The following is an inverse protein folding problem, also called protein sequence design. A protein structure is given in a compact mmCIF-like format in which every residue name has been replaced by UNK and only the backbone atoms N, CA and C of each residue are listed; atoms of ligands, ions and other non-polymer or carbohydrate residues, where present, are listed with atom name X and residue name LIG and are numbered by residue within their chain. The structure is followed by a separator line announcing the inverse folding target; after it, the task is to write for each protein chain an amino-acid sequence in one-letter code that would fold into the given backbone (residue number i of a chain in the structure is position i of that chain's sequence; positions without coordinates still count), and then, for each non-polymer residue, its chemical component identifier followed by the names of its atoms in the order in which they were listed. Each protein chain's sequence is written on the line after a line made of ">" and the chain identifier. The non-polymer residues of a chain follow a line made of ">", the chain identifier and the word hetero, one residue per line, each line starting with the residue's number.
data_IF_813245882760
#
_entry.id   IF_813245882760
#
_cell.length_a   1.000
_cell.length_b   1.000
_cell.length_c   1.000
_cell.angle_alpha   90.00
_cell.angle_beta   90.00
_cell.angle_gamma   90.00
#
_symmetry.space_group_name_H-M   'P 1'
#
loop_
_entity.id
_entity.type
_entity.pdbx_description
1 polymer ?
#
# COMPACT_ATOMS: atom_id res chain seq x y z
N UNK A 1 -13.56 27.37 30.12
CA UNK A 1 -13.14 26.25 28.93
C UNK A 1 -12.09 25.61 29.83
N UNK A 2 -11.41 25.72 31.33
CA UNK A 2 -10.45 24.83 32.12
C UNK A 2 -10.57 23.84 32.56
N UNK A 3 -10.19 22.88 32.36
CA UNK A 3 -10.25 21.62 33.24
C UNK A 3 -11.40 20.67 33.65
N UNK A 4 -12.72 21.37 33.83
CA UNK A 4 -14.03 20.83 34.76
C UNK A 4 -14.93 20.09 33.02
N UNK A 5 -14.57 20.24 32.06
CA UNK A 5 -14.94 19.76 31.17
C UNK A 5 -13.92 18.22 30.75
N UNK A 6 -13.43 18.04 30.91
CA UNK A 6 -12.40 16.46 31.05
C UNK A 6 -12.20 15.83 32.24
N UNK A 7 -12.40 16.97 33.54
CA UNK A 7 -13.13 16.20 34.67
C UNK A 7 -14.58 14.97 35.15
N UNK A 8 -15.43 15.95 34.11
CA UNK A 8 -16.60 15.85 34.22
C UNK A 8 -16.91 14.16 33.24
N UNK A 9 -15.71 14.53 32.23
CA UNK A 9 -15.93 13.43 31.30
C UNK A 9 -15.45 11.77 31.87
N UNK A 10 -14.27 12.25 32.36
CA UNK A 10 -13.73 11.37 33.22
C UNK A 10 -14.24 10.69 34.33
N UNK A 11 -15.15 11.37 35.37
CA UNK A 11 -16.41 11.05 36.14
C UNK A 11 -17.41 10.08 35.65
N UNK A 12 -17.94 10.37 34.23
CA UNK A 12 -19.11 9.52 33.80
C UNK A 12 -18.22 8.58 33.25
N UNK A 13 -16.94 8.67 32.49
CA UNK A 13 -16.82 7.27 32.70
C UNK A 13 -16.36 6.03 33.38
N UNK A 14 -15.78 6.63 34.28
CA UNK A 14 -15.07 5.66 35.95
C UNK A 14 -17.31 5.24 35.96
N UNK A 15 -17.82 5.98 36.14
CA UNK A 15 -19.52 5.60 36.82
C UNK A 15 -19.81 4.19 35.22
N UNK A 16 -19.35 4.62 34.68
CA UNK A 16 -19.72 3.54 33.68
C UNK A 16 -19.34 2.38 33.46
N UNK A 17 -17.94 2.64 33.43
CA UNK A 17 -16.93 1.60 33.96
C UNK A 17 -17.22 0.56 35.11
N UNK A 18 -17.51 1.13 36.31
CA UNK A 18 -18.09 0.84 37.60
C UNK A 18 -19.59 -0.11 37.74
N UNK A 19 -20.28 0.63 36.88
CA UNK A 19 -22.02 0.05 36.51
C UNK A 19 -21.73 -1.08 35.06
N UNK A 20 -20.36 -0.86 34.26
CA UNK A 20 -21.32 -1.47 33.05
C UNK A 20 -20.25 -3.17 33.23
N UNK A 21 -20.42 -3.97 33.35
CA UNK A 21 -19.45 -5.24 33.31
C UNK A 21 -18.53 -5.64 31.70
N UNK A 22 -19.82 -4.98 30.51
CA UNK A 22 -18.78 -5.46 29.16
C UNK A 22 -18.47 -4.28 29.00
N UNK A 23 -17.70 -3.62 29.46
CA UNK A 23 -17.17 -1.99 29.54
C UNK A 23 -15.47 -2.97 29.93
N UNK A 24 -14.54 -2.70 28.36
CA UNK A 24 -13.30 -3.47 29.06
C UNK A 24 -12.51 -2.01 29.34
N UNK A 25 -11.95 -1.87 30.46
CA UNK A 25 -11.60 -1.27 30.64
C UNK A 25 -9.92 -0.81 30.11
N UNK A 26 -9.37 -2.09 29.65
CA UNK A 26 -8.31 -1.42 28.85
C UNK A 26 -7.79 -1.50 27.39
N UNK A 27 -9.37 -1.29 27.12
CA UNK A 27 -9.28 -0.32 25.50
C UNK A 27 -10.48 0.45 25.22
N UNK A 28 -10.50 1.81 25.90
CA UNK A 28 -11.03 2.71 26.38
C UNK A 28 -10.11 4.08 24.97
N UNK A 29 -11.16 4.60 24.13
CA UNK A 29 -10.52 5.65 23.33
C UNK A 29 -11.36 7.06 23.38
N UNK A 30 -10.75 8.18 23.29
CA UNK A 30 -11.57 8.82 23.37
C UNK A 30 -11.58 9.95 21.79
N UNK A 31 -12.13 10.25 21.83
CA UNK A 31 -12.35 10.90 19.90
C UNK A 31 -12.93 12.38 19.82
N UNK A 32 -12.73 13.30 18.96
CA UNK A 32 -13.85 14.45 18.89
C UNK A 32 -13.15 15.31 17.74
N UNK A 33 -14.28 15.96 17.85
CA UNK A 33 -13.87 17.07 16.62
C UNK A 33 -13.62 18.69 16.65
N UNK A 34 -12.72 19.59 16.17
CA UNK A 34 -12.65 20.86 16.50
C UNK A 34 -12.06 20.85 18.38
N UNK A 35 -13.31 21.27 19.09
CA UNK A 35 -12.81 21.50 20.45
C UNK A 35 -13.11 20.22 21.06
N UNK A 36 -14.20 19.18 20.62
CA UNK A 36 -14.07 17.56 20.65
C UNK A 36 -12.62 17.21 20.62
N UNK A 37 -12.08 17.90 19.13
CA UNK A 37 -10.43 16.94 19.31
C UNK A 37 -9.44 17.21 20.29
N UNK A 38 -9.41 18.95 20.64
CA UNK A 38 -8.96 19.37 21.66
C UNK A 38 -9.28 19.05 22.97
N UNK A 39 -10.45 18.40 23.29
CA UNK A 39 -10.84 17.67 24.71
C UNK A 39 -10.22 16.48 24.71
N UNK A 40 -10.04 16.01 23.64
CA UNK A 40 -9.63 14.26 23.16
C UNK A 40 -8.50 14.46 23.74
N UNK A 41 -7.44 15.41 23.04
CA UNK A 41 -5.86 15.45 23.18
C UNK A 41 -5.80 15.64 24.68
N UNK A 42 -6.81 16.74 25.37
CA UNK A 42 -5.96 17.11 26.74
C UNK A 42 -6.86 16.09 27.27
N UNK A 43 -7.85 15.22 27.43
CA UNK A 43 -7.56 14.02 28.08
C UNK A 43 -7.03 12.84 28.53
N UNK A 44 -5.98 12.97 27.02
CA UNK A 44 -5.26 11.58 26.77
C UNK A 44 -3.62 12.21 27.76
N UNK A 45 -3.63 13.41 27.68
CA UNK A 45 -2.33 14.08 28.95
C UNK A 45 -2.73 14.60 30.55
N UNK A 46 -4.23 15.12 30.58
CA UNK A 46 -4.87 15.19 31.94
C UNK A 46 -5.27 14.11 32.33
N UNK A 47 -5.20 12.41 32.21
CA UNK A 47 -5.51 11.49 33.10
C UNK A 47 -4.30 10.59 33.82
N UNK A 48 -4.26 11.33 35.25
CA UNK A 48 -3.53 10.83 36.31
C UNK A 48 -3.37 9.24 36.49
N UNK A 49 -4.51 8.90 35.77
CA UNK A 49 -4.90 7.39 36.19
C UNK A 49 -4.96 6.23 34.88
N UNK A 50 -4.48 7.12 33.80
CA UNK A 50 -4.47 6.46 32.29
C UNK A 50 -5.81 6.23 31.56
N UNK A 51 -7.16 6.17 31.87
CA UNK A 51 -8.24 6.12 31.66
C UNK A 51 -8.50 5.76 30.69
N UNK A 52 -7.78 6.72 29.28
CA UNK A 52 -7.71 6.44 27.97
C UNK A 52 -7.01 5.48 27.75
N UNK A 53 -6.59 4.81 26.95
CA UNK A 53 -5.53 4.05 26.16
C UNK A 53 -4.95 5.19 24.73
N UNK A 54 -5.71 5.45 24.31
CA UNK A 54 -5.69 6.24 22.71
C UNK A 54 -6.41 7.08 22.57
N UNK A 55 -6.28 8.84 21.62
CA UNK A 55 -7.22 9.60 21.30
C UNK A 55 -6.86 9.92 20.10
N UNK A 56 -8.27 9.88 19.66
CA UNK A 56 -8.05 10.39 17.86
C UNK A 56 -9.18 11.94 17.72
N UNK A 57 -7.89 12.59 17.60
CA UNK A 57 -8.22 13.75 17.15
C UNK A 57 -8.20 14.55 16.35
N UNK A 58 -9.60 14.81 15.89
CA UNK A 58 -9.96 15.51 14.44
C UNK A 58 -10.19 16.87 14.22
N UNK A 59 -9.42 17.60 13.45
CA UNK A 59 -9.11 19.03 13.48
C UNK A 59 -9.12 20.34 14.52
N UNK A 60 -8.16 19.59 15.47
CA UNK A 60 -7.94 20.01 16.65
C UNK A 60 -7.75 21.52 16.93
N UNK A 61 -8.15 22.33 17.58
CA UNK A 61 -7.96 23.91 18.14
C UNK A 61 -6.63 23.33 19.26
N UNK A 62 -5.56 23.66 18.54
CA UNK A 62 -4.49 23.23 19.68
C UNK A 62 -3.74 24.97 20.30
N UNK A 63 -4.25 25.53 20.10
CA UNK A 63 -3.85 26.92 20.23
C UNK A 63 -5.25 28.07 20.55
N UNK A 64 -5.38 28.72 21.11
CA UNK A 64 -6.90 29.74 21.54
C UNK A 64 -5.84 31.16 20.77
N UNK A 65 -5.23 31.36 20.82
CA UNK A 65 -4.74 32.49 19.80
C UNK A 65 -4.53 32.41 18.25
N UNK A 66 -4.64 31.18 18.11
CA UNK A 66 -5.11 30.78 16.31
C UNK A 66 -6.43 31.24 15.96
N UNK A 67 -7.32 31.03 16.93
CA UNK A 67 -8.94 30.92 16.83
C UNK A 67 -9.57 32.46 16.60
N UNK A 68 -10.40 32.05 16.26
CA UNK A 68 -11.12 33.60 16.06
C UNK A 68 -11.28 34.28 17.80
N UNK A 69 -11.31 35.12 17.19
CA UNK A 69 -11.03 36.47 18.07
C UNK A 69 -12.34 36.59 19.26
N UNK A 70 -13.80 36.17 18.58
CA UNK A 70 -14.83 36.35 19.32
C UNK A 70 -15.54 35.28 20.26
N UNK A 71 -14.58 34.34 19.54
CA UNK A 71 -15.02 33.15 20.59
C UNK A 71 -13.72 33.40 21.96
N UNK A 72 -12.16 33.23 20.99
CA UNK A 72 -11.87 33.48 21.99
C UNK A 72 -11.56 34.46 23.52
N UNK A 73 -11.73 35.69 22.86
CA UNK A 73 -11.83 37.04 23.93
C UNK A 73 -12.97 36.42 24.75
N UNK A 74 -13.96 36.13 24.49
CA UNK A 74 -15.44 35.80 25.44
C UNK A 74 -14.92 34.75 26.43
N UNK A 75 -13.85 33.88 26.31
CA UNK A 75 -14.06 32.95 26.70
C UNK A 75 -12.78 32.73 27.81
N UNK A 76 -11.95 33.27 27.19
CA UNK A 76 -10.28 33.42 27.96
C UNK A 76 -9.85 34.64 28.35
N UNK A 77 -10.71 35.83 27.68
CA UNK A 77 -10.10 37.26 28.12
C UNK A 77 -9.16 38.25 26.84
N UNK A 78 -8.43 38.98 27.72
CA UNK A 78 -7.89 39.61 26.40
C UNK A 78 -6.35 39.25 26.97
N UNK A 79 -5.61 38.35 25.31
CA UNK A 79 -4.44 38.15 26.09
C UNK A 79 -3.33 38.78 26.30
N UNK A 80 -3.38 40.34 25.73
CA UNK A 80 -2.77 41.34 26.34
C UNK A 80 -2.43 41.80 27.88
N UNK A 81 -3.45 40.95 28.25
CA UNK A 81 -3.27 41.14 29.70
C UNK A 81 -3.11 39.86 30.59
N UNK A 82 -2.18 39.87 31.55
CA UNK A 82 -1.34 39.34 31.91
C UNK A 82 -2.07 38.23 32.54
N UNK A 83 -3.19 38.16 33.63
CA UNK A 83 -4.35 37.22 33.75
C UNK A 83 -4.63 36.53 33.10
N UNK A 84 -5.21 37.27 31.98
CA UNK A 84 -6.00 36.70 30.72
C UNK A 84 -5.19 35.30 30.12
N UNK A 85 -4.29 36.15 29.70
CA UNK A 85 -3.11 35.66 29.56
C UNK A 85 -2.28 33.84 30.05
N UNK A 86 -2.18 33.81 31.13
CA UNK A 86 -2.40 32.63 31.83
C UNK A 86 -3.13 31.43 31.07
N UNK A 87 -4.54 31.99 31.20
CA UNK A 87 -5.57 31.19 30.63
C UNK A 87 -5.24 30.91 29.17
N UNK A 88 -5.19 31.32 27.90
CA UNK A 88 -4.50 30.33 27.05
C UNK A 88 -3.62 29.65 27.12
N UNK A 89 -2.37 29.96 27.97
CA UNK A 89 -1.25 29.10 27.97
C UNK A 89 -1.46 27.84 28.86
N UNK A 90 -2.27 27.94 29.40
CA UNK A 90 -2.76 26.69 30.13
C UNK A 90 -3.58 25.94 29.66
N UNK A 91 -4.35 26.54 28.00
CA UNK A 91 -5.20 25.76 27.58
C UNK A 91 -4.11 25.57 25.91
N UNK A 92 -3.19 25.90 26.06
CA UNK A 92 -2.35 25.78 24.58
C UNK A 92 -1.82 24.24 24.79
N UNK A 93 -2.28 23.30 23.85
CA UNK A 93 -1.91 21.59 23.95
C UNK A 93 0.08 22.13 22.91
N UNK A 94 -0.10 23.12 22.28
CA UNK A 94 1.42 23.31 22.10
C UNK A 94 2.97 23.21 23.16
N UNK A 95 2.53 23.98 24.11
CA UNK A 95 3.29 23.78 25.17
C UNK A 95 3.29 23.04 26.26
N UNK A 96 2.31 22.02 26.01
CA UNK A 96 2.50 20.36 25.95
C UNK A 96 2.58 19.24 25.94
N UNK A 97 3.56 19.67 24.97
CA UNK A 97 3.86 18.89 23.59
C UNK A 97 4.25 17.52 24.27
N UNK A 98 5.66 17.72 25.23
CA UNK A 98 5.88 16.72 26.21
C UNK A 98 5.27 16.11 26.97
N UNK A 99 3.75 16.27 27.06
CA UNK A 99 2.95 15.61 28.35
C UNK A 99 2.45 14.19 27.52
N UNK A 100 3.02 14.41 26.05
CA UNK A 100 2.13 13.04 25.19
C UNK A 100 3.54 11.84 25.21
N UNK A 101 3.96 12.03 25.63
CA UNK A 101 5.35 11.38 25.78
C UNK A 101 4.56 9.22 25.85
N UNK A 102 5.40 8.72 25.16
CA UNK A 102 4.96 7.16 25.38
C UNK A 102 2.69 7.40 24.86
N UNK A 103 2.12 8.56 24.93
CA UNK A 103 0.71 8.24 24.72
C UNK A 103 0.33 8.00 23.43
N UNK A 104 -0.62 6.77 23.09
CA UNK A 104 -1.12 7.14 21.47
C UNK A 104 -2.02 8.24 21.27
N UNK A 105 -1.39 8.79 20.14
CA UNK A 105 -2.28 10.12 19.62
C UNK A 105 -2.35 9.98 18.47
N UNK A 106 -3.67 10.23 17.62
CA UNK A 106 -4.01 10.33 16.12
C UNK A 106 -4.31 11.54 15.95
N UNK A 107 -3.94 12.26 14.86
CA UNK A 107 -4.57 13.85 14.66
C UNK A 107 -4.90 13.65 12.70
N UNK A 108 -6.53 13.78 12.90
CA UNK A 108 -7.11 14.39 11.49
C UNK A 108 -6.69 15.76 10.89
N UNK A 109 -6.71 16.38 9.92
CA UNK A 109 -7.09 17.52 9.32
C UNK A 109 -7.21 17.72 8.22
N UNK A 110 -7.97 18.21 7.53
CA UNK A 110 -8.60 18.55 6.08
C UNK A 110 -7.53 19.90 5.23
N UNK A 111 -6.89 20.09 4.21
CA UNK A 111 -6.05 21.18 4.00
C UNK A 111 -7.05 22.43 3.59
N UNK A 112 -8.38 21.90 3.17
CA UNK A 112 -9.03 23.29 3.07
C UNK A 112 -10.34 23.24 4.10
N UNK A 113 -9.82 23.44 5.37
CA UNK A 113 -10.53 23.29 6.52
C UNK A 113 -10.57 25.02 6.63
N UNK A 114 -12.00 25.37 6.50
CA UNK A 114 -12.11 26.88 6.48
C UNK A 114 -12.68 27.84 7.82
N UNK A 115 -12.82 26.16 8.89
CA UNK A 115 -13.54 26.51 10.13
C UNK A 115 -12.05 26.68 11.29
N UNK A 116 -11.27 25.26 11.39
CA UNK A 116 -9.89 24.89 12.39
C UNK A 116 -8.57 25.18 11.21
N UNK A 117 -7.97 26.17 10.99
CA UNK A 117 -6.82 26.62 10.35
C UNK A 117 -5.90 25.55 10.58
N UNK A 118 -5.33 24.78 9.21
CA UNK A 118 -4.43 23.53 9.45
C UNK A 118 -3.33 23.95 10.06
N UNK A 119 -2.71 25.00 10.28
CA UNK A 119 -1.84 25.81 11.18
C UNK A 119 -1.89 24.84 12.50
N UNK A 120 -3.21 24.74 13.15
CA UNK A 120 -3.37 24.03 14.49
C UNK A 120 -2.50 22.73 14.66
N UNK A 121 -2.98 22.36 13.58
CA UNK A 121 -2.43 20.75 13.32
C UNK A 121 -0.69 20.91 13.35
N UNK A 122 -0.40 21.41 12.10
CA UNK A 122 1.29 21.94 11.92
C UNK A 122 1.70 22.41 13.14
N UNK A 123 1.32 23.05 13.89
CA UNK A 123 1.87 23.67 15.14
C UNK A 123 2.21 22.71 16.33
N UNK A 124 1.15 22.07 16.44
CA UNK A 124 1.22 20.76 17.39
C UNK A 124 1.98 19.78 17.20
N UNK A 125 2.36 19.27 15.58
CA UNK A 125 3.15 18.01 15.11
C UNK A 125 4.66 18.69 15.39
N UNK A 126 4.54 19.93 14.90
CA UNK A 126 6.23 20.39 15.01
C UNK A 126 6.83 20.60 16.63
N UNK A 127 5.84 20.26 17.17
CA UNK A 127 6.06 20.81 18.80
C UNK A 127 6.27 19.14 19.30
N UNK A 128 5.67 18.31 19.12
CA UNK A 128 5.43 16.72 19.65
C UNK A 128 7.18 16.13 18.94
N UNK A 129 7.32 16.84 17.37
CA UNK A 129 8.39 16.27 16.90
C UNK A 129 9.91 17.00 18.06
N UNK A 130 9.68 17.71 17.87
CA UNK A 130 11.05 18.80 19.02
C UNK A 130 10.84 17.92 20.50
N UNK A 131 9.96 17.73 20.90
CA UNK A 131 9.59 16.68 22.30
C UNK A 131 10.00 15.26 22.13
N UNK A 132 10.62 14.54 20.61
CA UNK A 132 10.48 12.89 20.81
C UNK A 132 9.16 12.69 20.95
N UNK A 133 8.31 13.05 20.67
CA UNK A 133 6.79 11.86 20.70
C UNK A 133 6.37 11.75 19.50
N UNK A 134 6.43 10.42 19.46
CA UNK A 134 5.80 9.78 18.57
C UNK A 134 4.08 9.46 18.58
N UNK A 135 3.57 10.27 17.34
CA UNK A 135 1.84 10.14 17.02
C UNK A 135 1.69 10.07 15.61
N UNK A 136 0.66 9.60 15.04
CA UNK A 136 0.30 9.12 13.93
C UNK A 136 -0.87 10.64 13.23
N UNK A 137 -0.56 10.40 12.21
CA UNK A 137 -1.50 11.86 11.40
C UNK A 137 -1.76 11.56 10.15
N UNK A 138 -3.09 11.79 9.49
CA UNK A 138 -3.77 11.82 8.47
C UNK A 138 -4.29 12.97 7.94
N UNK A 139 -3.90 14.24 6.95
CA UNK A 139 -3.75 14.98 6.35
C UNK A 139 -4.91 14.76 4.89
N UNK A 140 -6.01 15.16 5.24
CA UNK A 140 -6.90 14.92 3.70
C UNK A 140 -7.14 16.27 2.89
N UNK A 141 -6.36 16.19 1.85
CA UNK A 141 -6.40 17.10 0.61
C UNK A 141 -7.44 17.56 0.34
N UNK A 142 -7.48 18.63 0.36
CA UNK A 142 -8.83 19.68 -0.68
C UNK A 142 -9.88 19.39 0.49
N UNK A 143 -9.96 19.08 1.37
CA UNK A 143 -11.05 18.67 2.53
C UNK A 143 -11.10 19.38 3.41
N UNK A 144 -12.40 20.27 3.53
CA UNK A 144 -12.77 21.09 4.38
C UNK A 144 -13.51 20.44 5.94
N UNK A 145 -13.77 21.87 6.95
CA UNK A 145 -13.75 21.23 8.25
C UNK A 145 -14.74 19.93 8.36
N UNK A 146 -15.59 19.53 7.35
CA UNK A 146 -16.33 18.02 7.92
C UNK A 146 -15.40 17.01 7.54
N UNK A 147 -14.75 16.56 6.48
CA UNK A 147 -14.29 15.87 5.84
C UNK A 147 -15.59 15.11 4.72
N UNK A 148 -15.03 14.90 3.20
CA UNK A 148 -16.11 14.04 2.56
C UNK A 148 -16.23 12.76 3.06
N UNK A 149 -18.01 12.93 2.96
CA UNK A 149 -18.52 11.84 3.38
C UNK A 149 -18.04 10.31 2.88
N UNK A 150 -17.60 10.03 1.80
CA UNK A 150 -16.64 9.29 1.33
C UNK A 150 -15.13 8.35 2.28
N UNK A 151 -15.00 9.74 3.05
CA UNK A 151 -14.13 9.77 3.86
C UNK A 151 -14.69 9.31 5.56
N UNK A 152 -15.43 9.54 5.92
CA UNK A 152 -15.91 8.98 6.81
C UNK A 152 -16.15 7.38 6.65
N UNK A 153 -16.66 6.61 6.10
CA UNK A 153 -16.89 5.47 5.62
C UNK A 153 -15.41 4.74 5.77
N UNK A 154 -14.68 5.72 5.34
CA UNK A 154 -12.81 4.71 5.22
C UNK A 154 -12.31 5.19 6.50
N UNK A 155 -12.45 6.34 7.35
CA UNK A 155 -12.11 6.27 8.84
C UNK A 155 -12.93 5.12 9.91
N UNK A 156 -14.12 4.87 9.22
CA UNK A 156 -14.71 3.82 10.36
C UNK A 156 -14.12 2.36 10.15
N UNK A 157 -13.06 2.24 8.31
CA UNK A 157 -13.37 0.79 8.58
C UNK A 157 -11.20 1.01 8.65
N UNK A 158 -10.77 1.78 7.93
CA UNK A 158 -9.21 1.85 8.08
C UNK A 158 -8.39 2.47 9.50
N UNK A 159 -9.40 3.31 10.14
CA UNK A 159 -8.64 3.44 11.30
C UNK A 159 -8.69 3.10 12.10
N UNK A 160 -9.94 2.49 13.08
CA UNK A 160 -10.45 1.05 14.14
C UNK A 160 -8.70 -0.03 13.89
N UNK A 161 -9.21 -0.62 12.40
CA UNK A 161 -8.18 -1.09 12.00
C UNK A 161 -6.56 -1.24 11.98
N UNK A 162 -6.12 -0.05 11.90
CA UNK A 162 -4.85 0.43 12.12
C UNK A 162 -4.85 0.97 13.47
N UNK A 163 -5.96 1.23 14.50
CA UNK A 163 -5.55 1.75 15.97
C UNK A 163 -5.30 0.31 16.86
N UNK A 164 -5.91 -0.96 16.13
CA UNK A 164 -5.92 -1.90 16.45
C UNK A 164 -4.75 -2.41 15.71
N UNK A 165 -3.47 -2.44 15.97
CA UNK A 165 -2.62 -2.35 15.03
C UNK A 165 -2.34 -3.54 13.99
N UNK A 166 -1.81 -3.41 12.88
CA UNK A 166 -1.82 -4.85 12.13
C UNK A 166 -0.59 -5.38 12.96
N UNK A 167 -1.19 -6.61 13.52
CA UNK A 167 -0.49 -7.54 14.03
C UNK A 167 0.47 -8.22 13.24
N UNK A 168 1.98 -7.25 13.54
CA UNK A 168 2.73 -7.71 12.87
C UNK A 168 2.94 -9.20 13.40
N UNK A 169 2.38 -10.43 12.56
CA UNK A 169 2.16 -11.72 13.37
C UNK A 169 3.91 -12.23 13.52
N UNK A 170 4.10 -12.42 14.49
CA UNK A 170 5.28 -13.33 14.91
C UNK A 170 5.37 -14.59 13.52
N UNK A 171 6.17 -15.10 13.45
CA UNK A 171 6.34 -16.88 12.88
C UNK A 171 5.98 -17.38 14.35
N UNK A 172 4.50 -18.09 13.54
CA UNK A 172 4.36 -19.10 14.88
C UNK A 172 4.52 -20.65 13.82
N UNK A 173 5.40 -21.14 13.12
CA UNK A 173 5.51 -22.20 12.32
C UNK A 173 6.93 -21.94 11.69
N UNK A 174 7.63 -23.62 12.01
CA UNK A 174 8.93 -24.09 12.25
C UNK A 174 8.97 -24.94 10.77
N UNK A 175 8.63 -25.40 10.48
CA UNK A 175 8.80 -26.49 9.10
C UNK A 175 7.13 -26.32 8.32
N UNK A 176 7.74 -25.72 7.01
CA UNK A 176 6.75 -25.65 5.95
C UNK A 176 6.82 -26.89 4.80
N UNK A 177 6.09 -27.15 4.24
CA UNK A 177 5.95 -28.64 3.81
C UNK A 177 4.69 -28.97 2.31
N UNK A 178 4.84 -29.01 1.24
CA UNK A 178 3.91 -29.65 0.63
C UNK A 178 3.31 -30.73 0.24
N UNK A 179 2.19 -30.54 0.04
CA UNK A 179 0.99 -32.30 -0.67
C UNK A 179 0.73 -32.13 -1.69
N UNK A 180 0.96 -33.38 -2.36
CA UNK A 180 -0.01 -33.23 -3.63
C UNK A 180 -1.12 -33.68 -3.30
N UNK A 181 -2.58 -33.67 -3.77
CA UNK A 181 -3.62 -33.55 -3.72
C UNK A 181 -4.49 -33.68 -5.09
N UNK A 182 -5.51 -34.58 -5.89
CA UNK A 182 -6.23 -34.07 -6.80
C UNK A 182 -5.30 -33.32 -7.80
N UNK A 183 -4.03 -33.34 -8.60
CA UNK A 183 -3.34 -32.48 -8.90
C UNK A 183 -3.57 -30.67 -8.87
N UNK A 184 -3.60 -30.54 -7.59
CA UNK A 184 -2.90 -29.59 -6.94
C UNK A 184 -2.06 -29.27 -6.02
N UNK A 185 -1.03 -28.57 -5.61
CA UNK A 185 -0.13 -28.55 -4.61
C UNK A 185 -0.59 -27.86 -3.43
N UNK A 186 -0.88 -28.26 -1.92
CA UNK A 186 -0.90 -27.85 -0.72
C UNK A 186 0.64 -27.53 0.13
N UNK A 187 0.18 -26.38 0.71
CA UNK A 187 0.85 -25.72 1.19
C UNK A 187 0.75 -26.01 3.07
N UNK A 188 1.34 -26.88 3.78
CA UNK A 188 1.50 -26.96 5.54
C UNK A 188 2.67 -26.16 5.86
N UNK A 189 1.98 -25.35 7.16
CA UNK A 189 2.59 -24.96 8.21
C UNK A 189 2.50 -25.93 9.13
N UNK A 190 3.57 -26.27 9.62
CA UNK A 190 3.52 -27.90 10.83
C UNK A 190 2.56 -28.52 11.01
N UNK A 191 2.21 -29.32 9.53
CA UNK A 191 1.00 -29.85 8.98
C UNK A 191 -0.42 -29.52 9.41
N UNK A 192 -0.46 -28.07 9.40
CA UNK A 192 -1.72 -27.18 9.49
C UNK A 192 -1.90 -26.44 7.66
N UNK A 193 -2.84 -26.86 6.93
CA UNK A 193 -3.34 -26.23 5.86
C UNK A 193 -3.40 -24.82 5.93
N UNK A 194 -2.66 -23.84 4.66
CA UNK A 194 -2.31 -22.67 4.61
C UNK A 194 -3.99 -22.23 3.82
N UNK A 195 -4.55 -21.16 4.28
CA UNK A 195 -5.44 -20.40 3.91
C UNK A 195 -5.19 -19.23 2.95
N UNK A 196 -5.87 -18.65 2.69
CA UNK A 196 -6.45 -17.43 1.71
C UNK A 196 -6.41 -16.47 2.80
N UNK A 197 -6.78 -15.44 2.36
CA UNK A 197 -7.29 -14.24 3.92
C UNK A 197 -8.83 -14.14 3.54
N UNK A 198 -9.73 -14.90 2.59
CA UNK A 198 -11.16 -15.71 2.51
C UNK A 198 -11.22 -16.21 3.21
N UNK A 199 -10.33 -18.01 3.72
CA UNK A 199 -10.79 -18.56 4.26
C UNK A 199 -10.12 -19.59 3.37
N UNK A 200 -10.30 -19.52 2.08
CA UNK A 200 -10.15 -20.90 1.32
C UNK A 200 -9.04 -21.75 1.56
N UNK A 201 -8.83 -22.75 0.96
CA UNK A 201 -7.62 -23.60 0.95
C UNK A 201 -6.69 -22.96 0.32
N UNK A 202 -5.60 -22.62 0.52
CA UNK A 202 -4.28 -22.30 -0.40
C UNK A 202 -3.82 -23.22 -0.70
N UNK A 203 -3.62 -23.36 -2.54
CA UNK A 203 -3.10 -24.34 -3.13
C UNK A 203 -2.88 -23.66 -4.50
N UNK A 204 -1.91 -24.65 -5.33
CA UNK A 204 -1.28 -24.05 -6.37
C UNK A 204 -0.93 -24.95 -7.74
N UNK A 205 -1.32 -24.77 -8.86
CA UNK A 205 -1.71 -25.71 -10.17
C UNK A 205 -0.81 -26.32 -10.07
N UNK A 206 0.71 -26.21 -10.08
CA UNK A 206 1.88 -26.65 -10.28
C UNK A 206 2.71 -26.69 -9.40
N UNK A 207 3.94 -27.66 -9.13
CA UNK A 207 4.73 -28.17 -8.14
C UNK A 207 6.04 -26.94 -8.32
N UNK A 208 6.55 -26.37 -9.27
CA UNK A 208 7.78 -25.16 -9.23
C UNK A 208 6.99 -24.01 -8.46
N UNK A 209 5.62 -23.70 -8.53
CA UNK A 209 5.25 -22.51 -7.83
C UNK A 209 5.35 -22.88 -6.49
N UNK A 210 4.36 -24.07 -6.12
CA UNK A 210 4.30 -24.49 -4.93
C UNK A 210 5.82 -24.65 -4.06
N UNK A 211 7.12 -24.55 -4.73
CA UNK A 211 8.08 -24.90 -4.04
C UNK A 211 8.54 -23.37 -3.87
N UNK A 212 8.20 -22.56 -4.71
CA UNK A 212 8.18 -20.97 -4.76
C UNK A 212 7.84 -20.33 -3.46
N UNK A 213 6.67 -20.66 -3.10
CA UNK A 213 5.77 -19.99 -2.48
C UNK A 213 6.27 -20.46 -0.89
N UNK A 214 6.79 -21.81 -0.90
CA UNK A 214 6.82 -22.53 0.50
C UNK A 214 8.06 -21.95 0.69
N UNK A 215 9.48 -21.68 0.14
CA UNK A 215 10.56 -21.04 0.19
C UNK A 215 10.28 -19.77 0.42
N UNK A 216 8.99 -18.87 0.20
CA UNK A 216 9.03 -17.28 0.82
C UNK A 216 8.54 -17.91 2.17
N UNK A 217 7.41 -18.69 2.71
CA UNK A 217 6.91 -18.86 3.70
C UNK A 217 8.58 -19.47 4.72
N UNK A 218 9.25 -20.11 4.17
CA UNK A 218 10.21 -20.61 4.87
C UNK A 218 11.38 -19.58 4.93
N UNK A 219 11.30 -18.75 4.38
CA UNK A 219 12.48 -17.39 4.54
C UNK A 219 12.09 -16.31 5.24
N UNK A 220 10.68 -16.50 5.98
CA UNK A 220 10.62 -15.22 6.86
C UNK A 220 10.86 -15.98 8.44
N UNK A 221 11.34 -14.41 8.57
CA UNK A 221 12.29 -14.87 10.52
C UNK A 221 11.47 -14.58 11.22
N UNK A 222 11.75 -13.90 12.25
CA UNK A 222 11.06 -13.47 13.62
C UNK A 222 9.43 -13.02 13.72
N UNK A 223 9.38 -11.99 12.58
CA UNK A 223 8.07 -11.31 11.94
C UNK A 223 7.64 -11.56 10.48
N UNK A 224 6.41 -12.32 10.39
CA UNK A 224 5.80 -12.53 8.83
C UNK A 224 5.90 -10.89 8.43
N UNK A 225 6.39 -11.03 7.33
CA UNK A 225 6.70 -9.52 6.30
C UNK A 225 5.93 -9.93 5.26
N UNK A 226 4.26 -9.46 4.91
CA UNK A 226 3.72 -10.16 4.10
C UNK A 226 3.63 -9.41 2.77
N UNK A 227 4.68 -8.12 2.89
CA UNK A 227 4.95 -7.44 2.01
C UNK A 227 6.19 -7.62 0.71
N UNK A 228 6.81 -8.55 1.36
CA UNK A 228 7.67 -9.38 1.14
C UNK A 228 7.38 -10.94 -0.04
N UNK A 229 6.19 -10.70 -0.06
CA UNK A 229 5.70 -12.62 -0.34
C UNK A 229 4.57 -12.27 -1.19
N UNK A 230 5.31 -11.94 -2.80
CA UNK A 230 5.03 -11.73 -3.64
C UNK A 230 4.07 -13.27 -4.67
N UNK A 231 4.57 -14.00 -4.75
CA UNK A 231 4.05 -15.14 -5.19
C UNK A 231 2.81 -15.49 -3.92
N UNK A 232 2.97 -15.51 -2.88
CA UNK A 232 1.90 -15.28 -1.96
C UNK A 232 0.76 -14.66 -2.38
N UNK A 233 1.29 -13.42 -2.59
CA UNK A 233 0.16 -12.70 -2.46
C UNK A 233 -0.82 -12.71 -4.13
N UNK A 234 0.08 -12.87 -5.05
CA UNK A 234 -0.41 -13.64 -6.48
C UNK A 234 -1.51 -14.72 -5.95
N UNK A 235 -0.91 -16.15 -5.86
CA UNK A 235 -2.39 -16.82 -5.81
C UNK A 235 -3.03 -16.82 -4.83
N UNK A 236 -2.57 -15.61 -3.38
CA UNK A 236 -4.14 -15.66 -2.42
C UNK A 236 -5.19 -15.03 -4.04
N UNK A 237 -4.44 -13.69 -4.57
CA UNK A 237 -5.62 -13.12 -5.51
C UNK A 237 -6.07 -13.98 -6.56
N UNK A 238 -5.35 -15.12 -7.16
CA UNK A 238 -5.49 -16.00 -8.31
C UNK A 238 -6.70 -17.23 -7.73
N UNK A 239 -6.95 -17.46 -6.27
CA UNK A 239 -7.78 -18.30 -5.65
C UNK A 239 -8.72 -17.40 -5.04
N UNK A 240 -8.55 -15.95 -4.51
CA UNK A 240 -9.77 -15.24 -3.67
C UNK A 240 -10.55 -14.92 -4.96
N UNK A 241 -10.13 -13.74 -5.79
CA UNK A 241 -10.75 -13.19 -7.17
C UNK A 241 -11.86 -12.58 -6.63
N UNK A 242 -11.29 -11.20 -5.87
CA UNK A 242 -11.94 -10.39 -5.33
C UNK A 242 -13.04 -9.74 -6.13
N UNK A 243 -12.24 -9.42 -7.11
CA UNK A 243 -12.99 -8.39 -8.50
C UNK A 243 -13.89 -9.28 -9.65
N UNK A 244 -14.19 -10.62 -9.30
CA UNK A 244 -14.44 -11.71 -9.62
C UNK A 244 -14.25 -11.61 -11.51
N UNK A 245 -12.91 -11.24 -11.35
CA UNK A 245 -12.37 -11.38 -12.96
C UNK A 245 -12.23 -12.34 -13.93
N UNK A 246 -13.14 -12.13 -14.80
CA UNK A 246 -12.56 -13.59 -16.05
C UNK A 246 -11.36 -13.08 -16.86
N UNK A 247 -11.49 -13.90 -17.26
CA UNK A 247 -10.19 -14.23 -18.46
C UNK A 247 -10.25 -12.80 -19.35
N UNK A 248 -11.05 -12.75 -19.75
CA UNK A 248 -11.57 -11.01 -20.85
C UNK A 248 -11.37 -10.05 -20.22
N UNK A 249 -12.03 -9.53 -19.16
CA UNK A 249 -11.52 -8.69 -18.26
C UNK A 249 -10.76 -8.61 -17.67
N UNK A 250 -9.66 -9.48 -17.35
CA UNK A 250 -7.88 -8.96 -17.23
C UNK A 250 -7.32 -8.86 -18.57
N UNK A 251 -8.06 -9.28 -19.42
CA UNK A 251 -7.18 -9.20 -20.89
C UNK A 251 -7.45 -7.75 -21.11
N UNK A 252 -8.38 -6.98 -20.87
CA UNK A 252 -8.91 -5.36 -21.16
C UNK A 252 -8.38 -5.01 -20.16
N UNK A 253 -8.33 -5.19 -18.39
CA UNK A 253 -7.30 -3.90 -18.29
C UNK A 253 -6.04 -4.09 -18.50
N UNK A 254 -5.17 -5.54 -18.92
CA UNK A 254 -3.55 -5.27 -19.60
C UNK A 254 -3.86 -4.34 -20.51
N UNK A 255 -4.87 -4.02 -21.22
CA UNK A 255 -4.79 -3.51 -22.81
C UNK A 255 -5.05 -2.29 -22.89
N UNK A 256 -5.78 -1.51 -21.44
CA UNK A 256 -5.89 -0.30 -20.89
C UNK A 256 -4.57 0.58 -20.89
N UNK A 257 -3.70 0.14 -20.74
CA UNK A 257 -2.30 0.19 -20.51
C UNK A 257 -1.62 0.97 -21.99
N UNK A 258 -2.08 0.50 -22.99
CA UNK A 258 -1.70 0.51 -24.02
C UNK A 258 -1.70 2.34 -24.20
N UNK A 259 -2.50 2.71 -24.27
CA UNK A 259 -2.89 4.35 -24.57
C UNK A 259 -2.08 4.89 -23.87
N UNK A 260 -2.06 4.35 -22.93
CA UNK A 260 -0.90 5.05 -21.63
C UNK A 260 0.54 4.40 -21.56
N UNK A 261 0.77 4.11 -22.24
CA UNK A 261 2.07 3.53 -22.16
C UNK A 261 3.29 4.40 -22.30
N UNK A 262 4.21 3.89 -20.79
CA UNK A 262 5.10 4.51 -20.98
C UNK A 262 6.54 5.14 -22.07
N UNK A 263 6.81 3.61 -22.76
CA UNK A 263 7.57 3.97 -23.69
C UNK A 263 6.68 4.68 -25.07
N UNK A 264 5.90 4.86 -25.55
CA UNK A 264 5.04 5.90 -25.80
C UNK A 264 4.86 7.34 -25.50
N UNK A 265 5.08 7.81 -24.41
CA UNK A 265 5.58 9.24 -24.25
C UNK A 265 6.61 9.99 -24.44
N UNK A 266 7.53 10.25 -25.10
CA UNK A 266 8.72 11.51 -25.11
C UNK A 266 8.91 12.62 -25.01
N UNK A 267 10.55 12.75 -24.50
CA UNK A 267 10.82 14.29 -24.61
C UNK A 267 11.16 14.55 -25.43
N UNK A 268 11.39 16.09 -25.56
CA UNK A 268 12.13 16.44 -26.25
C UNK A 268 13.14 17.08 -26.03
N UNK A 269 13.32 17.58 -25.05
CA UNK A 269 14.51 18.39 -23.31
C UNK A 269 14.04 17.82 -22.41
N UNK A 270 15.26 17.35 -21.78
CA UNK A 270 16.99 17.45 -22.28
C UNK A 270 17.51 16.98 -23.17
N UNK A 271 17.90 17.59 -24.32
CA UNK A 271 18.22 16.31 -25.11
C UNK A 271 19.10 15.63 -25.10
N UNK A 272 20.14 15.38 -23.27
CA UNK A 272 20.29 14.06 -23.23
C UNK A 272 18.85 13.23 -22.78
N UNK A 273 18.77 13.37 -22.33
CA UNK A 273 17.41 12.50 -21.55
C UNK A 273 16.53 11.64 -23.46
N UNK A 274 15.77 12.86 -24.11
CA UNK A 274 15.83 12.79 -25.15
C UNK A 274 16.58 11.17 -26.30
N UNK A 275 18.29 11.29 -25.93
CA UNK A 275 18.62 10.80 -26.83
C UNK A 275 18.76 9.36 -26.09
N UNK A 276 18.44 9.26 -24.94
CA UNK A 276 18.71 8.41 -23.53
C UNK A 276 17.03 6.96 -24.28
N UNK A 277 16.27 8.13 -24.39
CA UNK A 277 14.69 7.29 -24.56
C UNK A 277 14.89 6.73 -26.02
N UNK A 278 15.56 7.22 -26.81
CA UNK A 278 15.18 7.32 -28.36
C UNK A 278 16.37 6.00 -28.25
N UNK A 279 17.58 5.62 -27.59
CA UNK A 279 18.27 4.91 -28.13
C UNK A 279 18.06 3.35 -27.33
N UNK A 280 17.70 3.60 -25.91
CA UNK A 280 17.34 2.35 -25.31
C UNK A 280 15.43 1.88 -25.46
N UNK A 281 14.31 2.59 -25.74
CA UNK A 281 13.17 2.38 -25.99
C UNK A 281 12.56 2.31 -27.22
N UNK A 282 13.50 2.77 -28.27
CA UNK A 282 12.94 2.59 -29.78
C UNK A 282 13.16 1.12 -30.03
N UNK A 283 14.34 0.41 -30.14
CA UNK A 283 14.44 -1.01 -30.44
C UNK A 283 13.51 -1.44 -29.90
N UNK A 284 12.78 -1.28 -28.36
CA UNK A 284 11.58 -2.73 -28.25
C UNK A 284 10.14 -1.66 -28.99
N UNK A 285 10.09 -0.62 -28.92
CA UNK A 285 8.46 -0.27 -29.78
C UNK A 285 8.66 -0.78 -31.26
N UNK A 286 10.07 -0.83 -32.23
CA UNK A 286 10.54 -1.23 -32.82
C UNK A 286 10.06 -2.91 -33.38
N UNK A 287 10.27 -3.38 -32.16
CA UNK A 287 10.32 -5.11 -31.84
C UNK A 287 8.45 -5.50 -31.82
N UNK A 288 8.06 -4.52 -31.29
CA UNK A 288 6.69 -4.59 -30.60
C UNK A 288 5.77 -4.47 -31.93
N UNK A 289 6.14 -3.46 -32.40
CA UNK A 289 5.63 -3.06 -33.59
C UNK A 289 5.55 -4.30 -35.25
N UNK A 290 6.58 -4.75 -35.02
CA UNK A 290 7.11 -5.77 -36.11
C UNK A 290 6.57 -6.95 -35.33
N UNK A 291 6.44 -7.34 -34.22
CA UNK A 291 5.75 -8.87 -33.62
C UNK A 291 4.22 -8.61 -33.53
N UNK A 292 3.48 -7.44 -33.41
CA UNK A 292 2.06 -7.55 -33.64
C UNK A 292 1.85 -6.69 -34.86
N UNK A 293 2.57 -6.86 -35.85
CA UNK A 293 2.17 -6.02 -36.97
C UNK A 293 1.42 -4.61 -36.98
N UNK A 294 1.66 -4.22 -36.19
CA UNK A 294 1.29 -2.62 -35.90
C UNK A 294 2.16 -1.60 -35.98
N UNK A 295 1.56 -0.15 -35.67
CA UNK A 295 2.13 1.00 -35.59
C UNK A 295 1.81 1.81 -34.58
N UNK A 296 2.45 2.03 -33.56
CA UNK A 296 2.27 2.65 -31.97
C UNK A 296 2.52 3.95 -32.26
N UNK A 297 1.42 5.24 -31.80
CA UNK A 297 1.42 6.49 -32.21
C UNK A 297 2.67 6.55 -30.87
N UNK A 298 3.40 7.49 -31.18
CA UNK A 298 4.68 7.69 -30.37
C UNK A 298 4.19 9.55 -30.14
N UNK A 299 4.30 10.09 -28.83
CA UNK A 299 3.91 11.33 -28.98
C UNK A 299 5.00 12.09 -27.50
N UNK A 300 4.96 13.18 -27.73
CA UNK A 300 5.81 14.48 -27.10
C UNK A 300 5.12 15.43 -26.09
N UNK A 301 3.57 15.00 -26.39
CA UNK A 301 2.48 15.77 -25.62
C UNK A 301 2.05 14.63 -24.25
N UNK A 302 1.51 15.43 -23.41
CA UNK A 302 0.39 14.89 -22.33
C UNK A 302 -0.42 14.50 -22.83
N UNK A 303 -1.15 15.05 -23.75
CA UNK A 303 -2.30 13.76 -24.87
C UNK A 303 -1.98 12.95 -25.22
N UNK A 304 -3.37 11.73 -25.16
CA UNK A 304 -3.76 10.56 -24.86
C UNK A 304 -3.61 10.51 -26.67
N UNK A 305 -3.19 9.61 -26.87
CA UNK A 305 -2.97 9.62 -28.55
C UNK A 305 -3.73 8.01 -28.84
N UNK A 306 -4.63 7.29 -28.49
CA UNK A 306 -5.48 6.22 -28.70
C UNK A 306 -4.95 4.89 -29.74
N UNK A 307 -4.65 4.21 -29.36
CA UNK A 307 -4.46 3.35 -30.18
C UNK A 307 -5.13 2.32 -31.66
N UNK A 308 -5.61 2.52 -32.37
CA UNK A 308 -6.09 1.59 -33.43
C UNK A 308 -7.20 0.67 -32.90
N UNK A 309 -8.29 0.43 -33.18
CA UNK A 309 -9.09 -0.66 -32.51
C UNK A 309 -8.96 -2.10 -33.17
N UNK A 310 -8.23 -2.12 -34.18
CA UNK A 310 -7.92 -3.02 -34.70
C UNK A 310 -6.38 -3.79 -34.17
N UNK A 311 -5.48 -2.71 -33.94
CA UNK A 311 -4.65 -3.12 -33.10
C UNK A 311 -4.56 -3.82 -31.67
N UNK A 312 -5.73 -3.22 -30.80
CA UNK A 312 -6.36 -3.37 -29.76
C UNK A 312 -6.69 -4.33 -29.76
N UNK A 313 -7.86 -5.51 -30.60
CA UNK A 313 -8.03 -6.45 -31.00
C UNK A 313 -7.50 -7.79 -31.11
N UNK A 314 -6.03 -7.39 -31.88
CA UNK A 314 -4.95 -8.11 -32.04
C UNK A 314 -4.11 -8.40 -30.82
N UNK A 315 -3.68 -7.52 -30.25
CA UNK A 315 -3.12 -7.94 -28.44
C UNK A 315 -4.07 -8.25 -27.84
N UNK A 316 -5.50 -8.27 -27.96
CA UNK A 316 -6.30 -8.79 -27.22
C UNK A 316 -6.81 -10.24 -27.18
N UNK A 317 -6.65 -10.63 -28.80
CA UNK A 317 -6.42 -12.37 -28.54
C UNK A 317 -5.66 -12.71 -28.42
N UNK A 318 -4.44 -12.34 -28.05
CA UNK A 318 -2.87 -13.07 -27.73
C UNK A 318 -2.83 -12.77 -26.19
N UNK A 319 -3.29 -11.72 -25.40
CA UNK A 319 -3.75 -11.32 -24.29
C UNK A 319 -4.47 -12.94 -23.87
N UNK A 320 -5.80 -12.89 -24.52
CA UNK A 320 -6.84 -14.46 -24.10
C UNK A 320 -6.88 -15.48 -24.47
N UNK A 321 -4.89 -15.59 -25.07
CA UNK A 321 -4.19 -17.28 -25.46
C UNK A 321 -4.00 -17.71 -24.29
N UNK A 322 -3.67 -16.63 -22.98
CA UNK A 322 -3.08 -17.23 -21.80
C UNK A 322 -4.54 -17.03 -20.76
N UNK A 323 -3.44 -18.57 -20.03
CA UNK A 323 -4.78 -18.84 -18.73
C UNK A 323 -5.20 -17.30 -17.98
N UNK A 324 -5.96 -17.65 -16.87
CA UNK A 324 -6.09 -16.59 -15.47
C UNK A 324 -5.43 -16.64 -14.95
N UNK A 325 -4.14 -17.17 -14.31
CA UNK A 325 -3.15 -17.26 -13.54
C UNK A 325 -2.21 -16.34 -14.21
N UNK A 326 -1.78 -17.19 -15.55
CA UNK A 326 -1.08 -16.18 -16.15
C UNK A 326 -1.42 -14.63 -16.45
N UNK A 327 -2.03 -14.61 -16.99
CA UNK A 327 -2.85 -13.34 -17.48
C UNK A 327 -2.60 -12.27 -15.37
N UNK A 328 -3.11 -12.87 -14.48
CA UNK A 328 -3.03 -12.62 -13.44
C UNK A 328 -1.32 -12.00 -13.25
N UNK A 329 -0.44 -12.77 -13.58
CA UNK A 329 1.02 -12.91 -13.63
C UNK A 329 1.80 -11.07 -14.24
N UNK A 330 0.98 -11.05 -15.78
CA UNK A 330 1.34 -10.36 -16.41
C UNK A 330 0.98 -9.17 -16.16
N UNK A 331 -0.21 -8.71 -15.63
CA UNK A 331 -1.13 -7.43 -15.29
C UNK A 331 -0.41 -7.28 -13.93
N UNK A 332 0.28 -8.06 -13.34
CA UNK A 332 1.08 -7.35 -12.21
C UNK A 332 2.50 -7.04 -12.66
N UNK A 333 3.09 -7.64 -13.53
CA UNK A 333 3.94 -7.02 -14.60
C UNK A 333 4.14 -5.73 -15.04
N UNK A 334 2.86 -5.50 -15.64
CA UNK A 334 2.03 -4.29 -16.10
C UNK A 334 1.90 -3.33 -15.28
N UNK A 335 1.37 -3.51 -14.41
CA UNK A 335 1.27 -2.57 -13.14
C UNK A 335 2.26 -1.69 -12.10
N UNK A 336 3.04 -2.76 -12.60
CA UNK A 336 4.55 -2.35 -11.97
C UNK A 336 5.34 -1.64 -12.91
N UNK A 337 5.47 -1.94 -14.05
CA UNK A 337 6.38 -1.38 -14.82
C UNK A 337 5.91 -0.08 -15.44
N UNK A 338 4.39 -0.25 -15.33
CA UNK A 338 3.88 0.73 -16.03
C UNK A 338 3.74 0.70 -17.70
N UNK A 339 4.24 -0.55 -18.17
CA UNK A 339 4.28 -0.26 -19.35
C UNK A 339 3.73 -2.39 -19.87
N UNK A 340 2.73 -2.20 -20.78
CA UNK A 340 2.36 -3.13 -22.00
C UNK A 340 3.36 -4.04 -22.96
N UNK A 341 4.24 -3.04 -23.32
CA UNK A 341 5.09 -3.90 -24.17
C UNK A 341 6.36 -4.11 -23.50
N UNK A 342 6.98 -3.55 -22.27
CA UNK A 342 8.38 -4.16 -21.74
C UNK A 342 7.14 -5.03 -21.23
N UNK A 343 6.15 -5.54 -21.09
CA UNK A 343 6.23 -6.52 -19.92
C UNK A 343 5.61 -7.63 -21.10
N UNK A 344 5.40 -7.74 -22.70
CA UNK A 344 5.42 -8.69 -23.25
C UNK A 344 6.91 -8.61 -23.75
N UNK A 345 8.06 -7.89 -23.94
CA UNK A 345 9.36 -8.41 -24.04
C UNK A 345 9.85 -9.14 -22.42
N UNK A 346 9.34 -8.89 -21.63
CA UNK A 346 9.83 -9.49 -20.82
C UNK A 346 9.20 -11.21 -20.96
N UNK A 347 7.82 -11.18 -21.18
CA UNK A 347 7.70 -12.93 -21.36
C UNK A 347 8.08 -13.43 -22.53
N UNK A 348 8.20 -12.55 -23.38
CA UNK A 348 8.76 -13.37 -24.60
C UNK A 348 10.69 -13.51 -24.68
N UNK A 349 11.02 -13.17 -23.83
CA UNK A 349 12.57 -13.60 -23.24
C UNK A 349 13.08 -12.82 -24.22
N UNK A 350 13.07 -11.30 -24.53
CA UNK A 350 14.11 -10.72 -25.24
C UNK A 350 14.57 -9.64 -24.07
N UNK A 351 14.03 -9.26 -23.07
CA UNK A 351 14.92 -8.43 -22.08
C UNK A 351 14.78 -9.19 -21.12
N UNK A 352 15.67 -8.96 -19.88
CA UNK A 352 16.18 -9.36 -18.46
C UNK A 352 15.18 -8.47 -17.54
N UNK A 353 14.87 -9.09 -16.64
CA UNK A 353 13.77 -8.76 -15.31
C UNK A 353 14.46 -6.96 -15.10
N UNK A 354 16.04 -7.10 -14.87
CA UNK A 354 17.54 -5.85 -14.57
C UNK A 354 16.75 -4.76 -15.85
N UNK A 355 16.88 -5.15 -16.77
CA UNK A 355 16.81 -4.22 -17.83
C UNK A 355 15.50 -3.66 -18.18
N UNK A 356 14.47 -4.40 -18.25
CA UNK A 356 13.13 -4.05 -18.30
C UNK A 356 12.65 -2.83 -17.04
N UNK A 357 13.22 -3.44 -15.99
CA UNK A 357 13.01 -2.29 -14.60
C UNK A 357 14.19 -1.15 -15.17
N UNK A 358 14.86 -0.86 -15.44
CA UNK A 358 16.24 0.33 -15.88
C UNK A 358 15.14 1.12 -16.94
N UNK A 359 15.03 0.59 -18.05
CA UNK A 359 13.76 0.80 -18.75
C UNK A 359 12.78 1.69 -18.61
N UNK A 360 11.92 1.05 -17.91
CA UNK A 360 10.40 1.89 -17.01
C UNK A 360 10.72 3.06 -16.08
N UNK A 361 12.41 3.11 -15.40
CA UNK A 361 12.77 3.98 -14.62
C UNK A 361 13.75 4.81 -15.31
N UNK A 362 14.24 4.97 -16.48
CA UNK A 362 14.96 5.45 -17.07
C UNK A 362 15.06 7.45 -17.20
N UNK A 363 13.99 7.53 -17.05
CA UNK A 363 13.61 9.14 -16.77
C UNK A 363 14.06 9.36 -15.09
N UNK A 364 13.36 8.79 -13.52
CA UNK A 364 14.22 8.82 -12.81
C UNK A 364 15.48 8.15 -12.37
N UNK A 365 16.19 7.89 -13.06
CA UNK A 365 17.44 7.20 -13.24
C UNK A 365 18.56 8.23 -13.86
N UNK A 366 17.34 9.31 -14.88
CA UNK A 366 18.38 10.34 -14.93
C UNK A 366 18.24 11.74 -13.98
N UNK A 367 16.64 11.76 -13.63
CA UNK A 367 17.03 12.23 -12.34
C UNK A 367 17.85 12.53 -11.40
N UNK A 368 18.11 11.35 -10.83
CA UNK A 368 19.07 10.94 -9.92
C UNK A 368 20.43 11.17 -9.66
N UNK A 369 20.66 11.32 -11.29
CA UNK A 369 22.14 12.01 -12.09
C UNK A 369 22.32 13.27 -11.78
N UNK A 370 21.18 14.12 -12.17
CA UNK A 370 21.43 15.28 -12.20
C UNK A 370 21.30 16.08 -10.70
N UNK A 371 20.28 15.51 -10.11
CA UNK A 371 19.42 16.38 -8.75
C UNK A 371 20.47 15.60 -7.67
N UNK A 372 20.59 14.10 -7.38
CA UNK A 372 21.47 13.98 -6.60
C UNK A 372 20.33 12.77 -6.15
N UNK A 373 21.01 11.55 -5.06
CA UNK A 373 19.98 10.41 -5.09
C UNK A 373 20.05 10.72 -3.21
N UNK A 374 18.61 10.50 -3.17
CA UNK A 374 17.90 10.06 -1.94
C UNK A 374 18.67 8.98 -1.37
N UNK A 375 19.14 8.60 -0.30
CA UNK A 375 19.75 7.60 0.37
C UNK A 375 18.79 6.67 0.77
N UNK A 376 18.91 5.58 0.52
CA UNK A 376 17.92 4.55 0.90
C UNK A 376 16.61 4.62 0.35
N UNK A 377 16.04 5.15 0.16
CA UNK A 377 14.62 5.10 -0.84
C UNK A 377 14.91 5.01 -1.79
N UNK A 378 15.91 4.92 -2.98
CA UNK A 378 15.63 4.70 -4.34
C UNK A 378 16.12 3.46 -4.64
N UNK A 379 16.83 3.03 -3.28
CA UNK A 379 17.34 1.86 -4.10
C UNK A 379 16.19 0.69 -3.06
N UNK A 380 15.86 1.13 -2.24
CA UNK A 380 14.57 0.25 -1.33
C UNK A 380 13.45 0.23 -2.85
N UNK A 381 13.25 1.16 -3.21
CA UNK A 381 12.44 1.08 -4.60
C UNK A 381 12.58 0.34 -5.43
N UNK A 382 14.07 0.31 -5.87
CA UNK A 382 14.88 -0.08 -7.43
C UNK A 382 15.07 -1.74 -6.99
N UNK A 383 14.88 -1.89 -5.55
CA UNK A 383 15.16 -3.51 -5.29
C UNK A 383 13.35 -3.93 -4.67
N UNK A 384 12.93 -3.34 -4.43
CA UNK A 384 11.63 -3.76 -4.70
C UNK A 384 10.53 -4.00 -5.96
N UNK A 385 10.85 -3.13 -6.76
CA UNK A 385 10.02 -3.48 -8.15
C UNK A 385 10.92 -4.54 -9.27
N UNK A 386 12.45 -4.61 -8.89
CA UNK A 386 12.47 -5.81 -9.76
C UNK A 386 12.16 -6.90 -8.70
N UNK A 387 12.41 -7.02 -7.12
CA UNK A 387 11.84 -8.34 -6.20
C UNK A 387 10.30 -8.54 -7.29
N UNK A 388 9.39 -7.53 -7.29
CA UNK A 388 7.97 -7.41 -7.88
C UNK A 388 8.14 -8.22 -9.08
N UNK A 389 8.83 -8.02 -10.20
CA UNK A 389 8.67 -7.99 -11.33
C UNK A 389 9.54 -9.34 -11.55
N UNK A 390 10.26 -9.83 -10.96
CA UNK A 390 10.81 -10.99 -10.67
C UNK A 390 9.64 -11.91 -10.85
N UNK A 391 9.15 -11.73 -9.67
CA UNK A 391 8.00 -12.88 -8.99
C UNK A 391 6.86 -12.95 -10.04
N UNK A 392 6.71 -11.59 -10.71
CA UNK A 392 5.44 -11.81 -11.75
C UNK A 392 5.64 -12.62 -13.07
N UNK A 393 6.95 -12.34 -13.36
CA UNK A 393 7.71 -13.53 -14.37
C UNK A 393 7.47 -14.96 -13.93
N UNK A 394 8.08 -15.04 -12.61
CA UNK A 394 8.15 -16.58 -11.87
C UNK A 394 6.55 -17.29 -12.42
N UNK A 395 5.51 -16.19 -11.74
CA UNK A 395 4.51 -16.87 -11.48
C UNK A 395 3.58 -16.85 -13.06
N UNK A 396 4.30 -16.41 -14.22
CA UNK A 396 3.87 -15.91 -15.26
C UNK A 396 4.13 -17.29 -15.84
N UNK A 397 5.72 -17.45 -16.15
CA UNK A 397 6.28 -19.10 -16.66
C UNK A 397 5.82 -20.26 -16.01
N UNK A 398 5.44 -20.12 -14.55
CA UNK A 398 5.32 -21.59 -13.97
C UNK A 398 3.81 -21.45 -14.02
N UNK A 399 2.85 -20.37 -14.64
CA UNK A 399 1.75 -20.94 -14.68
C UNK A 399 1.55 -20.94 -16.46
N UNK A 400 2.40 -20.84 -17.51
CA UNK A 400 2.53 -20.76 -18.76
C UNK A 400 2.25 -22.43 -19.20
N UNK A 401 3.04 -22.90 -18.63
CA UNK A 401 3.84 -24.09 -18.55
C UNK A 401 2.94 -25.39 -18.17
N UNK A 402 1.70 -25.17 -18.73
CA UNK A 402 0.95 -26.27 -18.58
C UNK A 402 0.77 -27.50 -19.52
N UNK A 403 2.54 -27.89 -20.40
CA UNK A 403 2.72 -28.97 -20.26
C UNK A 403 2.71 -29.75 -19.44
N UNK A 404 1.91 -30.97 -19.54
CA UNK A 404 1.57 -32.26 -19.15
C UNK A 404 3.07 -33.32 -19.45
N UNK A 405 3.53 -33.57 -18.57
CA UNK A 405 4.51 -34.50 -19.12
C UNK A 405 3.41 -35.90 -18.94
N UNK A 406 3.01 -35.95 -19.87
CA UNK A 406 2.30 -37.40 -20.20
C UNK A 406 3.67 -38.24 -20.16
N UNK A 407 3.64 -39.06 -18.76
CA UNK A 407 4.14 -40.39 -18.61
C UNK A 407 4.00 -40.74 -19.63
N UNK A 408 4.44 -41.17 -21.08
CA UNK A 408 4.84 -42.24 -22.21
C UNK A 408 5.08 -43.32 -20.78
N UNK A 409 4.28 -43.78 -20.71
CA UNK A 409 4.47 -45.54 -20.27
C UNK A 409 5.19 -46.00 -20.21
N UNK A 410 5.52 -46.51 -18.92
CA UNK A 410 6.68 -47.77 -18.95
C UNK A 410 7.04 -48.83 -20.62
N UNK A 411 8.03 -48.14 -21.30
CA UNK A 411 8.95 -48.97 -22.37
C UNK A 411 10.37 -49.51 -22.16
N UNK A 412 10.85 -48.83 -21.00
CA UNK A 412 12.45 -48.60 -21.07
C UNK A 412 12.65 -49.09 -20.12
N UNK A 413 12.08 -49.86 -19.01
CA UNK A 413 12.01 -50.89 -17.70
C UNK A 413 12.50 -52.50 -18.28
N UNK A 414 12.40 -52.79 -19.46
CA UNK A 414 12.84 -54.14 -19.93
C UNK A 414 14.35 -54.59 -21.08
N UNK A 415 15.05 -53.78 -20.54
CA UNK A 415 16.35 -54.32 -21.65
C UNK A 415 17.40 -54.04 -20.36
N UNK A 416 17.37 -54.50 -19.37
CA UNK A 416 18.78 -54.71 -18.63
C UNK A 416 18.69 -56.35 -17.82
N UNK A 417 17.91 -56.94 -17.66
CA UNK A 417 17.80 -58.12 -17.31
C UNK A 417 18.54 -59.19 -18.02
N UNK A 418 19.28 -59.12 -19.33
CA UNK A 418 19.41 -60.33 -19.84
C UNK A 418 20.57 -59.86 -20.26
N UNK A 419 21.95 -60.16 -19.35
CA UNK A 419 23.22 -60.51 -19.49
C UNK A 419 23.82 -60.96 -18.13
N UNK A 420 23.63 -62.47 -17.91
CA UNK A 420 24.53 -63.64 -17.43
C UNK A 420 25.26 -63.55 -18.52
#
# INVERSE_FOLDING_TARGET
>A
METTEVNDYMKVIEYLKSKYHYIDNSRIAVWGWAYGGYIAAKSLIQSNQQIFNCSLAVAPITNWLYWDSFTSERYFGDPRVSEDRHRYESANLILKADQFLYKRLFILHGTADDSVHLQHTFKLMKALNSAGVLYRSQIYPDSNHYLDDKLWTAMDQIHVSSLIGSSERKRFYKCVTIVENEDKYEINLDGRKLKTPNGHLFYTPNQSLALMVANEWQTQQRMIQLSTMHLTQLTNTAIDNPGHDCRQSLANSILEFIDSDTLCFRVNEPKELSHLQQTHWSPIVEWFEHRFECQIPITDTIALNPVSDEIKKNIFRHLCSHNRWSLIGLKFATENLKSLILSLALTQRRLSVDKCVDYSRLEEDFEIQEWGRIESTHDLELHALRARVSAALLFYFTNCENRQLSQKGDSYAKTLESVV
#
